data_IF_789337684119
#
_entry.id   IF_789337684119
#
_cell.length_a   1.000
_cell.length_b   1.000
_cell.length_c   1.000
_cell.angle_alpha   90.00
_cell.angle_beta   90.00
_cell.angle_gamma   90.00
#
_symmetry.space_group_name_H-M   'P 1'
#
loop_
_entity.id
_entity.type
_entity.pdbx_description
1 polymer ?
#
# COMPACT_ATOMS: atom_id res chain seq x y z
N UNK A 1 23.71 9.01 -10.63
CA UNK A 1 24.73 8.52 -10.80
C UNK A 1 26.20 8.94 -11.27
N UNK A 2 27.04 8.64 -10.31
CA UNK A 2 28.84 8.97 -10.57
C UNK A 2 29.50 7.93 -11.30
N UNK A 3 29.81 8.65 -13.03
CA UNK A 3 30.62 7.37 -13.76
C UNK A 3 31.61 8.50 -14.32
N UNK A 4 33.03 8.52 -13.77
CA UNK A 4 33.91 9.46 -14.43
C UNK A 4 34.28 9.42 -15.77
N UNK A 5 33.32 8.59 -16.24
CA UNK A 5 33.23 8.34 -17.94
C UNK A 5 32.14 7.55 -18.30
N UNK A 6 31.95 8.06 -19.64
CA UNK A 6 30.64 7.54 -20.06
C UNK A 6 31.49 6.13 -21.26
N UNK A 7 31.06 5.48 -20.78
CA UNK A 7 31.09 4.04 -21.58
C UNK A 7 30.82 3.75 -22.97
N UNK A 8 30.91 3.03 -23.54
CA UNK A 8 30.41 3.28 -25.00
C UNK A 8 29.25 2.23 -24.70
N UNK A 9 28.73 1.45 -24.42
CA UNK A 9 27.43 1.22 -23.77
C UNK A 9 26.42 2.34 -23.90
N UNK A 10 27.25 2.78 -22.68
CA UNK A 10 26.24 4.60 -21.89
C UNK A 10 25.94 5.12 -23.14
N UNK A 11 26.89 5.43 -24.11
CA UNK A 11 26.56 6.26 -24.82
C UNK A 11 25.02 5.56 -26.16
N UNK A 12 25.57 4.58 -26.42
CA UNK A 12 24.36 3.83 -27.11
C UNK A 12 23.68 4.12 -26.50
N UNK A 13 23.10 3.72 -25.35
CA UNK A 13 21.93 3.90 -24.21
C UNK A 13 21.31 5.37 -24.20
N UNK A 14 22.06 6.17 -24.03
CA UNK A 14 21.66 7.69 -23.69
C UNK A 14 21.54 8.37 -25.82
N UNK A 15 22.29 8.31 -26.59
CA UNK A 15 22.19 8.09 -27.78
C UNK A 15 20.46 7.80 -28.53
N UNK A 16 20.00 6.36 -28.31
CA UNK A 16 18.91 6.02 -28.55
C UNK A 16 17.91 6.68 -27.35
N UNK A 17 18.02 6.59 -25.97
CA UNK A 17 17.15 7.61 -25.13
C UNK A 17 17.10 8.80 -25.86
N UNK A 18 17.90 9.56 -26.14
CA UNK A 18 17.91 11.10 -26.81
C UNK A 18 17.11 11.16 -28.31
N UNK A 19 17.47 10.21 -29.01
CA UNK A 19 16.67 9.97 -30.65
C UNK A 19 15.00 9.87 -30.68
N UNK A 20 14.99 8.66 -29.47
CA UNK A 20 12.89 8.60 -29.20
C UNK A 20 12.58 10.15 -28.37
N UNK A 21 13.57 10.40 -27.89
CA UNK A 21 13.04 11.87 -27.04
C UNK A 21 12.68 12.87 -27.73
N UNK A 22 13.55 12.86 -28.65
CA UNK A 22 13.61 14.06 -29.98
C UNK A 22 11.91 13.81 -30.79
N UNK A 23 12.04 12.65 -31.22
CA UNK A 23 10.36 12.18 -31.99
C UNK A 23 8.98 12.31 -31.09
N UNK A 24 9.44 11.55 -29.89
CA UNK A 24 8.45 12.29 -28.94
C UNK A 24 7.87 13.75 -28.53
N UNK A 25 8.69 14.44 -28.74
CA UNK A 25 8.71 15.72 -28.34
C UNK A 25 7.90 16.92 -29.61
N UNK A 26 8.58 16.36 -30.64
CA UNK A 26 8.32 16.64 -32.07
C UNK A 26 6.64 16.01 -32.25
N UNK A 27 6.35 14.95 -32.11
CA UNK A 27 4.69 14.50 -32.11
C UNK A 27 4.10 15.04 -31.56
N UNK A 28 4.62 15.42 -30.05
CA UNK A 28 3.61 16.05 -28.82
C UNK A 28 3.47 17.65 -29.30
N UNK A 29 4.43 18.25 -30.13
CA UNK A 29 4.65 19.47 -30.44
C UNK A 29 3.29 20.00 -31.83
N UNK A 30 3.68 18.82 -32.48
CA UNK A 30 2.66 18.98 -33.90
C UNK A 30 1.40 18.74 -33.53
N UNK A 31 1.21 18.14 -32.43
CA UNK A 31 -0.58 17.50 -31.90
C UNK A 31 -0.83 18.27 -30.47
N UNK A 32 -0.06 19.43 -30.28
CA UNK A 32 -0.54 19.95 -28.63
C UNK A 32 -0.52 19.21 -27.42
N UNK A 33 0.17 17.93 -27.76
CA UNK A 33 -0.10 17.18 -26.70
C UNK A 33 0.71 17.39 -25.16
N UNK A 34 0.54 17.99 -23.97
CA UNK A 34 1.22 18.23 -22.70
C UNK A 34 1.25 16.92 -21.94
N UNK A 35 2.41 16.67 -22.02
CA UNK A 35 2.97 15.11 -21.31
C UNK A 35 2.49 15.04 -19.87
N UNK A 36 1.35 14.38 -19.35
CA UNK A 36 1.06 13.93 -18.13
C UNK A 36 1.28 12.44 -17.72
N UNK A 37 1.45 12.65 -16.71
CA UNK A 37 2.01 11.22 -15.78
C UNK A 37 0.32 10.65 -15.79
N UNK A 38 0.74 9.26 -16.15
CA UNK A 38 -0.74 8.45 -16.19
C UNK A 38 -0.91 8.09 -14.67
N UNK A 39 -2.00 8.72 -14.24
CA UNK A 39 -2.25 8.09 -13.27
C UNK A 39 -4.06 7.18 -13.28
N UNK A 40 -3.19 6.17 -13.36
CA UNK A 40 -4.40 4.98 -13.24
C UNK A 40 -5.07 5.15 -11.66
N UNK A 41 -6.32 5.54 -11.78
CA UNK A 41 -7.48 4.97 -10.73
C UNK A 41 -6.99 3.62 -10.46
N UNK A 42 -6.30 2.88 -9.30
CA UNK A 42 -6.58 1.40 -9.06
C UNK A 42 -8.38 1.01 -9.02
N UNK A 43 -8.52 0.83 -9.95
CA UNK A 43 -9.67 0.02 -9.99
C UNK A 43 -10.26 -0.67 -8.29
N UNK A 44 -11.90 0.11 -8.16
CA UNK A 44 -11.83 -0.41 -6.50
C UNK A 44 -12.14 -1.87 -6.83
N UNK A 45 -11.32 -2.39 -6.25
CA UNK A 45 -11.65 -4.16 -6.54
C UNK A 45 -12.42 -4.75 -5.56
N UNK A 46 -13.09 -3.68 -4.62
CA UNK A 46 -14.17 -3.73 -3.67
C UNK A 46 -15.19 -3.42 -4.44
N UNK A 47 -14.98 -2.47 -5.44
CA UNK A 47 -16.45 -2.27 -6.13
C UNK A 47 -16.81 -3.53 -6.73
N UNK A 48 -15.76 -4.13 -7.40
CA UNK A 48 -15.72 -5.76 -8.16
C UNK A 48 -16.93 -6.37 -6.68
N UNK A 49 -16.16 -6.32 -5.88
CA UNK A 49 -16.29 -7.79 -5.01
C UNK A 49 -18.00 -7.41 -4.07
N UNK A 50 -18.36 -6.29 -3.68
CA UNK A 50 -19.67 -5.61 -3.54
C UNK A 50 -20.68 -5.77 -4.36
N UNK A 51 -20.63 -5.89 -5.46
CA UNK A 51 -21.34 -6.03 -6.94
C UNK A 51 -21.42 -7.72 -6.32
N UNK A 52 -20.91 -8.49 -5.97
CA UNK A 52 -20.80 -10.04 -5.63
C UNK A 52 -21.57 -10.10 -4.66
N UNK A 53 -21.29 -9.70 -3.60
CA UNK A 53 -21.90 -10.07 -2.16
C UNK A 53 -23.05 -9.19 -2.31
N UNK A 54 -24.13 -8.62 -3.41
CA UNK A 54 -25.47 -7.60 -2.80
C UNK A 54 -26.57 -8.73 -2.69
N UNK A 55 -26.20 -9.73 -2.27
CA UNK A 55 -27.57 -11.00 -2.10
C UNK A 55 -27.65 -11.57 -0.86
N UNK A 56 -26.73 -11.58 0.02
CA UNK A 56 -26.94 -12.18 1.30
C UNK A 56 -25.99 -11.22 2.27
N UNK A 57 -27.12 -9.94 2.81
CA UNK A 57 -26.81 -10.56 4.23
C UNK A 57 -27.78 -8.76 4.91
N UNK A 58 -29.07 -8.76 4.71
CA UNK A 58 -29.72 -8.36 5.57
C UNK A 58 -29.72 -8.53 7.09
N UNK A 59 -28.73 -8.27 7.59
CA UNK A 59 -29.03 -7.97 8.57
C UNK A 59 -27.81 -7.08 9.49
N UNK A 60 -28.64 -5.59 10.58
CA UNK A 60 -27.45 -5.21 12.11
C UNK A 60 -27.21 -3.77 11.51
N UNK A 61 -28.14 -3.09 11.80
CA UNK A 61 -27.83 -1.54 12.49
C UNK A 61 -27.66 -1.75 13.86
N UNK A 62 -26.39 -0.97 14.19
CA UNK A 62 -25.96 -0.58 15.21
C UNK A 62 -25.16 -0.04 15.75
N UNK A 63 -25.22 1.33 15.58
CA UNK A 63 -24.63 2.04 17.13
C UNK A 63 -23.20 2.18 17.52
N UNK A 64 -22.46 3.74 16.55
CA UNK A 64 -21.02 3.98 16.78
C UNK A 64 -20.84 4.40 18.18
N UNK A 65 -20.57 3.58 18.91
CA UNK A 65 -20.41 3.54 20.50
C UNK A 65 -19.78 3.43 21.38
N UNK A 66 -19.48 1.64 20.76
CA UNK A 66 -18.82 0.94 21.90
C UNK A 66 -17.10 0.53 21.47
N UNK A 67 -16.60 1.28 20.78
CA UNK A 67 -15.65 1.49 19.70
C UNK A 67 -14.06 2.82 20.84
N UNK A 68 -14.85 3.58 21.42
CA UNK A 68 -13.63 4.02 22.33
C UNK A 68 -13.82 2.98 23.68
N UNK A 69 -14.20 2.08 24.15
CA UNK A 69 -14.02 1.68 25.56
C UNK A 69 -12.84 0.40 25.23
N UNK A 70 -12.85 0.04 24.22
CA UNK A 70 -11.87 -1.19 24.40
C UNK A 70 -10.12 -1.00 23.73
N UNK A 71 -9.77 0.41 23.26
CA UNK A 71 -9.08 1.66 23.37
C UNK A 71 -8.13 1.20 24.54
N UNK A 72 -8.54 1.87 25.29
CA UNK A 72 -8.40 1.78 26.68
C UNK A 72 -7.49 0.63 27.31
N UNK A 73 -8.36 -0.64 27.14
CA UNK A 73 -7.50 -1.78 27.88
C UNK A 73 -6.49 -1.83 27.01
N UNK A 74 -6.17 -2.26 26.02
CA UNK A 74 -5.36 -2.84 25.36
C UNK A 74 -4.21 -1.79 25.73
N UNK A 75 -4.34 -0.44 25.90
CA UNK A 75 -3.58 0.44 26.60
C UNK A 75 -3.11 0.26 28.27
N UNK A 76 -3.66 -0.38 28.50
CA UNK A 76 -3.25 -0.97 29.86
C UNK A 76 -2.26 -1.65 30.07
N UNK A 77 -2.25 -2.91 28.79
CA UNK A 77 -1.25 -3.67 28.69
C UNK A 77 -0.09 -3.58 28.02
N UNK A 78 -0.12 -2.73 27.11
CA UNK A 78 1.00 -2.11 26.43
C UNK A 78 1.83 -1.16 27.11
N UNK A 79 1.61 -0.74 28.09
CA UNK A 79 2.12 0.63 28.85
C UNK A 79 3.64 0.37 28.96
N UNK A 80 4.25 -0.98 28.77
CA UNK A 80 5.46 -1.67 29.72
C UNK A 80 6.60 -2.10 28.16
N UNK A 81 5.84 -1.98 27.30
CA UNK A 81 6.24 -3.09 25.80
C UNK A 81 7.30 -1.67 25.45
N UNK A 82 8.90 -2.02 25.04
CA UNK A 82 9.70 -1.30 24.15
C UNK A 82 9.10 -1.46 22.99
N UNK A 83 9.44 -0.36 21.98
CA UNK A 83 9.00 0.02 20.79
C UNK A 83 9.42 -0.74 19.60
N UNK A 84 10.72 -1.26 19.84
CA UNK A 84 11.69 -2.64 19.67
C UNK A 84 10.59 -3.74 19.48
N UNK A 85 9.80 -4.11 20.70
CA UNK A 85 9.16 -5.31 20.65
C UNK A 85 8.17 -5.56 20.10
N UNK A 86 7.19 -4.17 19.91
CA UNK A 86 6.27 -3.89 19.43
C UNK A 86 6.79 -3.96 17.66
N UNK A 87 7.72 -3.25 17.60
CA UNK A 87 8.36 -3.54 16.25
C UNK A 87 8.41 -5.12 15.70
N UNK A 88 8.70 -5.76 16.15
CA UNK A 88 9.48 -7.85 15.86
C UNK A 88 7.95 -7.59 16.04
N UNK A 89 6.67 -7.25 16.76
CA UNK A 89 5.46 -8.15 16.54
C UNK A 89 4.84 -7.90 15.19
N UNK A 90 4.62 -6.56 14.77
CA UNK A 90 4.39 -6.21 13.61
C UNK A 90 5.08 -6.97 12.61
N UNK A 91 6.45 -7.41 12.67
CA UNK A 91 7.05 -7.73 11.27
C UNK A 91 6.47 -9.80 11.42
N UNK A 92 6.22 -10.17 12.87
CA UNK A 92 5.55 -11.34 12.85
C UNK A 92 4.35 -11.32 12.05
N UNK A 93 3.24 -10.37 12.93
CA UNK A 93 1.98 -10.74 12.03
C UNK A 93 2.40 -10.51 10.32
N UNK A 94 3.17 -9.76 9.58
CA UNK A 94 2.90 -9.10 8.59
C UNK A 94 3.38 -10.69 7.70
N UNK A 95 4.70 -11.19 8.60
CA UNK A 95 5.26 -12.78 7.67
C UNK A 95 3.25 -13.77 7.80
N UNK A 96 2.59 -13.89 8.90
CA UNK A 96 1.60 -14.74 8.80
C UNK A 96 0.18 -14.11 8.09
N UNK A 97 -0.27 -12.72 7.79
CA UNK A 97 -0.94 -12.26 6.52
C UNK A 97 -0.04 -12.78 5.40
N UNK A 98 1.17 -12.67 5.31
CA UNK A 98 1.74 -12.96 3.54
C UNK A 98 1.16 -14.49 3.45
N UNK A 99 1.58 -15.23 4.55
CA UNK A 99 0.91 -16.93 4.49
C UNK A 99 -0.32 -17.20 4.47
N UNK A 100 -1.07 -16.47 5.34
CA UNK A 100 -2.42 -16.57 5.02
C UNK A 100 -2.78 -16.17 3.08
N UNK A 101 -2.47 -14.93 3.01
CA UNK A 101 -2.61 -14.71 1.46
C UNK A 101 -2.27 -16.01 0.54
N UNK A 102 -1.09 -16.44 0.35
CA UNK A 102 -0.62 -17.54 -0.30
C UNK A 102 -1.74 -19.06 0.10
N UNK A 103 -2.14 -18.86 1.00
CA UNK A 103 -3.10 -20.10 1.28
C UNK A 103 -4.46 -20.03 0.69
N UNK A 104 -4.84 -18.71 0.07
CA UNK A 104 -5.61 -18.02 -0.22
C UNK A 104 -7.03 -18.01 1.22
N UNK A 105 -6.32 -17.68 2.01
CA UNK A 105 -6.81 -17.70 3.30
C UNK A 105 -7.60 -16.09 3.47
N UNK A 106 -7.78 -14.81 2.74
CA UNK A 106 -8.21 -13.73 2.49
C UNK A 106 -8.75 -13.02 3.68
N UNK A 107 -9.72 -13.49 4.01
CA UNK A 107 -10.24 -12.95 5.62
C UNK A 107 -9.68 -12.86 5.95
N UNK A 108 -8.45 -14.10 7.10
CA UNK A 108 -7.52 -14.00 7.76
C UNK A 108 -6.53 -13.17 7.52
N UNK A 109 -5.90 -13.15 6.31
CA UNK A 109 -4.92 -11.69 5.66
C UNK A 109 -5.43 -10.32 6.03
N UNK A 110 -7.04 -10.36 5.74
CA UNK A 110 -7.51 -8.80 6.02
C UNK A 110 -7.68 -8.82 7.57
N UNK A 111 -7.80 -9.59 8.60
CA UNK A 111 -7.94 -9.39 9.25
C UNK A 111 -6.48 -8.83 10.00
N UNK A 112 -5.78 -9.76 9.82
CA UNK A 112 -4.06 -9.42 10.11
C UNK A 112 -3.87 -8.20 9.89
N UNK A 113 -4.27 -7.57 8.36
CA UNK A 113 -3.65 -6.59 7.93
C UNK A 113 -4.31 -5.05 8.46
N UNK A 114 -5.32 -5.42 9.45
CA UNK A 114 -6.04 -4.30 9.75
C UNK A 114 -5.48 -4.04 11.43
N UNK A 115 -5.18 -5.22 12.23
CA UNK A 115 -3.97 -5.56 13.48
C UNK A 115 -2.95 -4.60 13.32
N UNK A 116 -2.39 -5.14 12.27
CA UNK A 116 -1.00 -4.19 11.58
C UNK A 116 -0.91 -3.33 11.26
N UNK A 117 -1.93 -2.21 11.02
CA UNK A 117 -1.85 -0.78 10.41
C UNK A 117 -2.58 -0.43 12.17
N UNK A 118 -3.11 -1.01 12.86
CA UNK A 118 -3.61 -0.51 14.17
C UNK A 118 -2.12 0.20 14.84
N UNK A 119 -1.45 -1.16 15.07
CA UNK A 119 -0.14 -0.98 16.06
C UNK A 119 0.63 -0.36 15.36
N UNK A 120 1.02 -0.14 13.68
CA UNK A 120 1.59 0.97 13.13
C UNK A 120 1.32 2.53 13.43
N UNK A 121 0.20 2.81 13.87
CA UNK A 121 -0.44 4.01 14.26
C UNK A 121 -0.15 4.30 15.43
N UNK A 122 -0.12 2.83 16.35
CA UNK A 122 0.05 3.49 18.10
C UNK A 122 1.59 3.75 18.09
N UNK A 123 2.58 3.12 17.75
CA UNK A 123 3.59 3.07 17.54
C UNK A 123 3.98 4.41 17.09
N UNK A 124 3.79 5.21 16.03
CA UNK A 124 3.72 6.42 15.45
C UNK A 124 3.11 7.42 16.23
N UNK A 125 2.59 6.82 17.34
CA UNK A 125 1.48 8.03 18.33
C UNK A 125 2.30 7.93 19.24
N UNK A 126 3.20 6.86 19.82
CA UNK A 126 4.12 6.64 20.79
C UNK A 126 5.63 7.22 20.93
N UNK A 127 5.81 7.79 19.39
CA UNK A 127 7.25 8.24 19.16
C UNK A 127 6.92 9.42 18.73
#
# INVERSE_FOLDING_TARGET
MYADRVTDSMKHAISETNRRRQHQMAYNLEHGIDPQTIIKKVADIMEMVRAREGEDDDTGSGTGSRRGRKKSAIFADLAGVAPEELGRLVAQLQEEMHQAAKDLRFEEAARIRDEVNELKREIRASG
#
